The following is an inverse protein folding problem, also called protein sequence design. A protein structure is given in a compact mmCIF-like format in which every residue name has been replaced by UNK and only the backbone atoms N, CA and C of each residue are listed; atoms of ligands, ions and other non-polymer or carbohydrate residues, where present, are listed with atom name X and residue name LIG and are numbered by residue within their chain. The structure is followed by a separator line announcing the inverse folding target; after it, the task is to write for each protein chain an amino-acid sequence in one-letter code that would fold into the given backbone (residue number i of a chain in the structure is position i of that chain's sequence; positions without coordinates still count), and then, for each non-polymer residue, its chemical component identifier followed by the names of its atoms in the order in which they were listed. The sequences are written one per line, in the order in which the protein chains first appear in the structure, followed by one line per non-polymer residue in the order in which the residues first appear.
data_IF_924751404592
#
_entry.id   IF_924751404592
#
_cell.length_a   1.000
_cell.length_b   1.000
_cell.length_c   1.000
_cell.angle_alpha   90.00
_cell.angle_beta   90.00
_cell.angle_gamma   90.00
#
_symmetry.space_group_name_H-M   'P 1'
#
loop_
_entity.id
_entity.type
_entity.pdbx_description
1 polymer ?
#
# COMPACT_ATOMS: atom_id res chain seq x y z
N UNK A 1 -35.20 -1.83 7.49
CA UNK A 1 -33.62 -2.66 8.34
C UNK A 1 -34.30 -3.28 9.55
N UNK A 2 -36.17 -3.23 10.40
CA UNK A 2 -35.78 -3.47 11.32
C UNK A 2 -36.55 -5.27 10.92
N UNK A 3 -37.01 -5.70 10.14
CA UNK A 3 -37.35 -7.11 9.91
C UNK A 3 -36.15 -7.94 9.85
N UNK A 4 -35.11 -7.15 9.09
CA UNK A 4 -34.05 -7.87 8.78
C UNK A 4 -33.47 -8.33 10.01
N UNK A 5 -33.22 -7.47 11.02
CA UNK A 5 -32.29 -7.23 12.37
C UNK A 5 -33.32 -8.43 12.72
N UNK A 6 -34.32 -8.78 13.12
CA UNK A 6 -34.85 -9.95 13.61
C UNK A 6 -34.60 -11.17 12.63
N UNK A 7 -34.23 -11.39 11.83
CA UNK A 7 -33.85 -12.63 10.62
C UNK A 7 -32.50 -12.83 11.32
N UNK A 8 -31.39 -11.41 11.24
CA UNK A 8 -30.13 -11.63 11.84
C UNK A 8 -29.93 -12.22 12.78
N UNK A 9 -30.75 -11.92 13.53
CA UNK A 9 -30.54 -12.50 15.48
C UNK A 9 -30.87 -13.67 15.34
N UNK A 10 -31.58 -14.39 14.57
CA UNK A 10 -31.87 -16.13 14.62
C UNK A 10 -30.46 -16.32 13.91
N UNK A 11 -29.61 -15.77 12.94
CA UNK A 11 -28.41 -16.29 12.52
C UNK A 11 -27.22 -16.40 13.89
N UNK A 12 -27.65 -15.41 14.39
CA UNK A 12 -26.73 -15.20 15.17
C UNK A 12 -26.46 -16.11 16.55
N UNK A 13 -28.16 -16.43 17.14
CA UNK A 13 -28.14 -17.46 17.96
C UNK A 13 -28.70 -18.73 17.74
N UNK A 14 -28.24 -19.30 16.16
CA UNK A 14 -28.18 -20.43 15.82
C UNK A 14 -26.37 -20.71 15.84
N UNK A 15 -25.76 -19.79 15.23
CA UNK A 15 -23.92 -19.95 15.07
C UNK A 15 -23.82 -19.69 16.78
N UNK A 16 -24.56 -18.89 17.28
CA UNK A 16 -23.44 -18.77 18.87
C UNK A 16 -24.10 -20.69 19.32
N UNK A 17 -24.99 -21.46 19.09
CA UNK A 17 -25.57 -22.80 19.51
C UNK A 17 -24.39 -23.83 18.93
N UNK A 18 -24.49 -23.95 17.65
CA UNK A 18 -24.18 -24.57 16.74
C UNK A 18 -23.31 -24.31 15.67
N UNK A 19 -21.51 -24.28 16.43
CA UNK A 19 -20.23 -24.16 15.58
C UNK A 19 -20.24 -24.61 14.08
N UNK A 20 -20.83 -25.16 13.90
CA UNK A 20 -20.58 -26.20 12.57
C UNK A 20 -21.10 -25.29 11.71
N UNK A 21 -22.05 -24.66 11.67
CA UNK A 21 -23.04 -24.20 10.74
C UNK A 21 -22.24 -22.78 10.44
N UNK A 22 -21.35 -22.12 11.14
CA UNK A 22 -20.49 -21.17 10.68
C UNK A 22 -20.16 -21.48 9.25
N UNK A 23 -19.19 -22.53 8.97
CA UNK A 23 -18.70 -22.90 7.79
C UNK A 23 -19.94 -23.47 6.78
N UNK A 24 -20.68 -24.40 6.89
CA UNK A 24 -21.84 -24.17 6.17
C UNK A 24 -22.34 -23.28 5.70
N UNK A 25 -22.55 -21.86 6.37
CA UNK A 25 -23.14 -20.60 5.66
C UNK A 25 -22.27 -20.23 4.74
N UNK A 26 -20.83 -19.83 5.16
CA UNK A 26 -20.04 -19.38 4.36
C UNK A 26 -20.05 -19.66 3.12
N UNK A 27 -19.96 -21.34 3.26
CA UNK A 27 -20.20 -22.31 2.26
C UNK A 27 -21.36 -22.12 0.92
N UNK A 28 -22.57 -21.86 1.94
CA UNK A 28 -24.00 -21.52 1.03
C UNK A 28 -23.91 -19.99 0.63
N UNK A 29 -23.55 -19.15 1.39
CA UNK A 29 -23.48 -17.93 0.84
C UNK A 29 -22.90 -17.45 -0.05
N UNK A 30 -21.33 -18.30 -0.32
CA UNK A 30 -20.81 -18.15 -1.83
C UNK A 30 -21.28 -18.85 -3.04
N UNK A 31 -22.26 -19.70 -2.62
CA UNK A 31 -23.06 -20.13 -3.63
C UNK A 31 -24.07 -19.05 -4.37
N UNK A 32 -24.92 -18.87 -2.85
CA UNK A 32 -25.70 -17.67 -3.44
C UNK A 32 -25.60 -16.63 -3.95
N UNK A 33 -24.35 -15.72 -3.73
CA UNK A 33 -23.77 -14.57 -4.19
C UNK A 33 -23.34 -15.43 -5.79
N UNK A 34 -22.71 -16.01 -6.69
CA UNK A 34 -22.56 -16.62 -7.67
C UNK A 34 -24.01 -16.20 -8.25
N UNK A 35 -25.26 -16.50 -7.50
CA UNK A 35 -26.75 -16.62 -8.50
C UNK A 35 -27.24 -15.38 -8.48
N UNK A 36 -26.49 -14.38 -7.82
CA UNK A 36 -26.89 -13.20 -7.53
C UNK A 36 -28.10 -13.08 -9.15
N UNK A 37 -27.72 -13.24 -9.92
CA UNK A 37 -28.63 -13.08 -11.64
C UNK A 37 -29.94 -13.43 -11.42
N UNK A 38 -29.99 -14.58 -10.65
CA UNK A 38 -31.41 -14.98 -10.70
C UNK A 38 -32.30 -14.18 -9.91
N UNK A 39 -32.01 -13.09 -9.00
CA UNK A 39 -32.86 -12.46 -8.21
C UNK A 39 -33.39 -11.62 -9.35
N UNK A 40 -34.26 -10.71 -8.74
CA UNK A 40 -34.86 -9.01 -8.72
C UNK A 40 -33.77 -8.23 -8.00
N UNK A 41 -33.64 -7.01 -8.45
CA UNK A 41 -32.90 -5.91 -8.41
C UNK A 41 -33.55 -5.42 -7.32
N UNK A 42 -34.88 -5.55 -6.36
CA UNK A 42 -34.94 -5.36 -5.04
C UNK A 42 -34.84 -6.89 -4.38
N UNK A 43 -34.33 -8.07 -4.93
CA UNK A 43 -34.55 -9.00 -3.95
C UNK A 43 -32.57 -8.89 -3.86
N UNK A 44 -32.07 -8.61 -4.90
CA UNK A 44 -30.63 -8.32 -4.31
C UNK A 44 -29.95 -6.86 -4.13
N UNK A 45 -30.82 -6.01 -3.59
CA UNK A 45 -30.97 -4.79 -3.10
C UNK A 45 -31.45 -5.09 -1.05
N UNK A 46 -31.98 -6.41 -1.32
CA UNK A 46 -31.97 -6.84 0.19
C UNK A 46 -31.01 -7.73 1.02
N UNK A 47 -30.67 -8.80 -0.66
CA UNK A 47 -29.72 -9.74 -0.11
C UNK A 47 -28.48 -8.59 0.56
N UNK A 48 -28.22 -7.85 -0.51
CA UNK A 48 -26.78 -6.74 0.01
C UNK A 48 -26.78 -6.45 1.36
N UNK A 49 -27.90 -5.98 1.99
CA UNK A 49 -28.44 -5.36 2.91
C UNK A 49 -28.48 -6.68 4.49
N UNK A 50 -29.11 -7.85 3.78
CA UNK A 50 -28.40 -8.55 4.57
C UNK A 50 -26.82 -9.82 4.85
N UNK A 51 -26.43 -9.24 4.12
CA UNK A 51 -24.99 -9.72 3.64
C UNK A 51 -23.94 -8.83 4.94
N UNK A 52 -24.82 -7.37 4.44
CA UNK A 52 -23.79 -6.14 5.53
C UNK A 52 -24.09 -6.89 6.79
N UNK A 53 -25.29 -6.97 7.64
CA UNK A 53 -25.50 -7.61 8.84
C UNK A 53 -24.46 -8.94 9.13
N UNK A 54 -24.89 -10.13 8.47
CA UNK A 54 -23.59 -11.02 8.62
C UNK A 54 -22.65 -10.88 8.76
N UNK A 55 -21.82 -9.78 8.02
CA UNK A 55 -20.91 -9.42 7.67
C UNK A 55 -20.28 -9.36 9.28
N UNK A 56 -21.08 -7.91 9.34
CA UNK A 56 -20.87 -7.42 10.50
C UNK A 56 -21.26 -7.48 12.00
N UNK A 57 -21.47 -8.98 12.19
CA UNK A 57 -21.68 -9.72 13.38
C UNK A 57 -21.07 -10.58 13.38
N UNK A 58 -20.49 -10.80 11.94
CA UNK A 58 -19.00 -12.09 12.19
C UNK A 58 -19.77 -13.58 12.08
N UNK A 59 -21.51 -13.43 11.47
CA UNK A 59 -22.01 -14.71 10.80
C UNK A 59 -21.37 -15.65 9.39
N UNK A 60 -21.03 -14.64 8.65
CA UNK A 60 -20.12 -14.75 7.84
C UNK A 60 -18.59 -13.65 7.37
N UNK A 61 -17.58 -14.15 6.67
CA UNK A 61 -16.60 -13.83 7.14
C UNK A 61 -16.54 -12.95 5.39
N UNK A 62 -16.00 -11.70 5.39
CA UNK A 62 -16.39 -10.73 4.28
C UNK A 62 -15.64 -11.35 2.78
N UNK A 63 -14.59 -12.24 3.16
CA UNK A 63 -13.91 -13.05 1.84
C UNK A 63 -15.12 -13.62 1.02
N UNK A 64 -16.17 -14.18 1.62
CA UNK A 64 -17.37 -14.55 1.01
C UNK A 64 -17.44 -13.77 -0.32
N UNK A 65 -17.30 -12.33 -0.72
CA UNK A 65 -17.37 -11.29 -1.49
C UNK A 65 -16.96 -11.72 -2.46
N UNK A 66 -15.29 -12.11 -2.59
CA UNK A 66 -14.39 -12.46 -3.67
C UNK A 66 -14.83 -13.28 -4.28
N UNK A 67 -16.10 -14.30 -4.33
CA UNK A 67 -16.91 -14.96 -5.31
C UNK A 67 -17.80 -13.94 -6.46
N UNK A 68 -17.99 -12.56 -6.27
CA UNK A 68 -18.61 -11.72 -6.94
C UNK A 68 -17.85 -11.13 -7.96
N UNK A 69 -16.88 -11.62 -7.87
CA UNK A 69 -15.60 -11.16 -9.27
C UNK A 69 -15.53 -12.55 -10.09
N UNK A 70 -16.89 -13.53 -10.18
CA UNK A 70 -16.98 -14.20 -11.29
C UNK A 70 -17.64 -13.23 -12.61
N UNK A 71 -16.67 -13.69 -13.65
CA UNK A 71 -16.91 -12.92 -15.35
C UNK A 71 -18.61 -12.79 -15.40
N UNK A 72 -19.24 -13.57 -15.31
CA UNK A 72 -20.77 -13.29 -15.27
C UNK A 72 -21.40 -12.11 -14.63
N UNK A 73 -20.92 -12.31 -13.99
CA UNK A 73 -21.93 -10.87 -12.91
C UNK A 73 -20.98 -9.72 -13.15
N UNK A 74 -20.10 -10.00 -13.13
CA UNK A 74 -18.91 -8.48 -13.69
C UNK A 74 -19.00 -8.21 -14.92
N UNK A 75 -19.73 -8.58 -16.20
CA UNK A 75 -19.64 -8.48 -17.44
C UNK A 75 -21.08 -7.80 -17.69
N UNK A 76 -22.11 -8.38 -16.76
CA UNK A 76 -23.35 -7.50 -16.74
C UNK A 76 -23.33 -6.53 -15.46
N UNK A 77 -22.66 -5.99 -14.47
CA UNK A 77 -22.68 -4.73 -13.79
C UNK A 77 -22.78 -5.18 -12.34
N UNK A 78 -23.78 -6.13 -12.36
CA UNK A 78 -24.05 -6.89 -11.01
C UNK A 78 -23.12 -6.96 -9.83
N UNK A 79 -22.34 -7.15 -10.20
CA UNK A 79 -20.67 -7.50 -8.73
C UNK A 79 -20.84 -6.10 -7.96
N UNK A 80 -20.17 -5.15 -9.30
CA UNK A 80 -20.00 -3.59 -8.48
C UNK A 80 -21.45 -3.25 -7.90
N UNK A 81 -23.02 -3.39 -8.56
CA UNK A 81 -24.14 -2.90 -7.52
C UNK A 81 -23.91 -3.35 -6.62
N UNK A 82 -24.07 -4.22 -6.70
CA UNK A 82 -24.28 -5.65 -5.37
C UNK A 82 -23.21 -4.87 -4.28
N UNK A 83 -22.01 -4.95 -4.53
CA UNK A 83 -20.74 -4.50 -3.86
C UNK A 83 -20.62 -2.82 -3.28
N UNK A 84 -21.35 -2.04 -3.96
CA UNK A 84 -21.85 -0.65 -3.78
C UNK A 84 -23.23 -0.64 -2.63
N UNK A 85 -23.98 -1.22 -3.19
CA UNK A 85 -25.00 -1.53 -1.95
C UNK A 85 -24.71 -2.49 -0.88
N UNK A 86 -23.89 -3.16 -0.51
CA UNK A 86 -23.44 -3.60 0.90
C UNK A 86 -22.92 -2.60 1.24
N UNK A 87 -21.58 -1.82 1.09
CA UNK A 87 -20.54 -0.78 1.79
C UNK A 87 -21.48 0.23 1.68
N UNK A 88 -22.62 1.11 1.21
CA UNK A 88 -23.62 1.84 1.43
C UNK A 88 -24.20 1.53 2.97
N UNK A 89 -24.52 0.41 2.65
CA UNK A 89 -25.15 -0.02 4.15
C UNK A 89 -24.64 -0.31 5.36
N UNK A 90 -23.21 -0.74 5.02
CA UNK A 90 -22.20 -1.06 5.74
C UNK A 90 -21.94 0.55 6.71
N UNK A 91 -21.69 1.48 6.24
CA UNK A 91 -21.52 2.64 6.31
C UNK A 91 -22.62 3.03 7.17
N UNK A 92 -23.93 2.75 6.55
CA UNK A 92 -25.02 3.32 7.31
C UNK A 92 -25.55 2.81 8.89
N UNK A 93 -25.11 1.62 8.77
CA UNK A 93 -25.72 1.00 9.75
C UNK A 93 -24.91 0.11 11.02
N UNK A 94 -23.15 -0.09 10.44
CA UNK A 94 -22.15 0.07 11.18
C UNK A 94 -20.85 1.26 11.51
N UNK A 95 -20.67 2.15 10.55
CA UNK A 95 -19.82 3.17 10.30
C UNK A 95 -18.94 2.79 9.43
N UNK A 96 -18.16 3.75 8.91
CA UNK A 96 -17.38 4.03 7.87
C UNK A 96 -15.93 3.01 8.48
N UNK A 97 -15.56 3.36 9.66
CA UNK A 97 -14.21 2.78 10.29
C UNK A 97 -14.13 1.54 10.24
N UNK A 98 -15.34 0.92 10.59
CA UNK A 98 -15.66 -0.27 10.49
C UNK A 98 -15.78 -1.39 9.01
N UNK A 99 -16.51 -0.62 8.18
CA UNK A 99 -16.66 -0.88 6.57
C UNK A 99 -14.79 -0.89 6.12
N UNK A 100 -14.20 0.40 6.59
CA UNK A 100 -12.49 -0.06 5.78
C UNK A 100 -11.65 -1.05 6.40
N UNK A 101 -12.21 -1.79 7.67
CA UNK A 101 -11.51 -2.72 8.57
C UNK A 101 -11.66 -3.59 7.80
N UNK A 102 -12.76 -3.92 7.52
CA UNK A 102 -13.75 -5.19 7.28
C UNK A 102 -13.23 -5.60 5.24
N UNK A 103 -12.95 -4.61 4.65
CA UNK A 103 -12.41 -4.00 3.00
C UNK A 103 -11.27 -4.86 3.67
N UNK A 104 -10.46 -4.58 4.54
CA UNK A 104 -8.80 -5.13 4.65
C UNK A 104 -8.92 -6.61 5.08
N UNK A 105 -9.88 -7.25 6.30
CA UNK A 105 -9.88 -8.27 6.33
C UNK A 105 -10.26 -9.47 5.30
N UNK A 106 -11.00 -8.71 4.22
CA UNK A 106 -12.06 -9.70 3.14
C UNK A 106 -10.74 -9.47 1.79
N UNK A 107 -9.30 -8.66 1.81
CA UNK A 107 -8.32 -8.44 0.95
C UNK A 107 -9.75 -7.93 -0.01
N UNK A 108 -10.13 -7.05 0.03
CA UNK A 108 -10.84 -6.45 -1.44
C UNK A 108 -10.29 -4.70 -1.71
N UNK A 109 -9.76 -4.25 -0.54
CA UNK A 109 -9.00 -3.02 -0.69
C UNK A 109 -8.05 -3.04 -1.88
N UNK A 110 -7.55 -4.08 -2.40
CA UNK A 110 -6.37 -4.26 -3.66
C UNK A 110 -7.27 -4.11 -5.26
N UNK A 111 -8.21 -4.90 -4.69
CA UNK A 111 -9.29 -5.61 -5.34
C UNK A 111 -10.68 -4.99 -6.41
N UNK A 112 -10.42 -3.72 -5.47
CA UNK A 112 -12.08 -3.11 -6.07
C UNK A 112 -12.60 -2.57 -7.41
N UNK A 113 -10.76 -2.73 -8.65
CA UNK A 113 -11.22 -2.86 -10.14
C UNK A 113 -11.65 -4.36 -10.73
N UNK A 114 -11.39 -5.31 -10.01
CA UNK A 114 -12.21 -6.77 -10.35
C UNK A 114 -13.67 -6.54 -10.74
N UNK A 115 -13.90 -5.96 -9.44
CA UNK A 115 -15.32 -6.01 -9.76
C UNK A 115 -16.09 -4.88 -11.08
N UNK A 116 -15.57 -4.18 -11.41
CA UNK A 116 -16.18 -3.29 -12.64
C UNK A 116 -15.56 -3.98 -13.88
N UNK A 117 -17.12 -3.85 -14.59
CA UNK A 117 -16.73 -4.42 -16.18
C UNK A 117 -15.37 -3.88 -17.16
N UNK A 118 -15.67 -5.11 -17.91
CA UNK A 118 -14.02 -4.92 -18.26
C UNK A 118 -13.52 -3.84 -19.36
N UNK A 119 -14.79 -3.51 -19.81
CA UNK A 119 -14.45 -2.05 -20.78
C UNK A 119 -14.93 -1.15 -20.21
N UNK A 120 -15.49 -0.60 -18.61
CA UNK A 120 -14.99 0.12 -17.83
C UNK A 120 -13.95 0.39 -16.00
N UNK A 121 -12.86 -0.44 -16.70
CA UNK A 121 -12.11 -0.80 -15.48
C UNK A 121 -10.86 0.17 -15.86
N UNK A 122 -11.08 1.61 -15.56
CA UNK A 122 -10.21 2.74 -15.26
C UNK A 122 -10.56 3.37 -13.49
N UNK A 123 -9.83 4.12 -13.16
CA UNK A 123 -9.36 4.36 -11.71
C UNK A 123 -10.64 5.65 -11.92
N UNK A 124 -10.66 6.91 -13.26
CA UNK A 124 -12.11 7.02 -12.88
C UNK A 124 -12.98 7.18 -13.08
N UNK A 125 -13.37 5.51 -13.82
CA UNK A 125 -14.48 5.01 -13.56
C UNK A 125 -15.08 4.92 -12.07
N UNK A 126 -14.04 4.03 -11.41
CA UNK A 126 -14.32 3.56 -9.79
C UNK A 126 -14.59 5.00 -8.93
N UNK A 127 -13.42 5.96 -9.06
CA UNK A 127 -13.85 7.02 -8.44
C UNK A 127 -14.95 7.57 -8.59
N UNK A 128 -15.60 7.76 -9.92
CA UNK A 128 -16.59 8.33 -9.78
C UNK A 128 -18.57 7.24 -9.34
N UNK A 129 -18.36 6.23 -9.42
CA UNK A 129 -19.58 5.33 -9.12
C UNK A 129 -19.15 5.22 -7.58
N UNK A 130 -17.93 5.48 -6.55
CA UNK A 130 -18.11 5.21 -5.53
C UNK A 130 -18.19 6.77 -4.72
N UNK A 131 -17.57 7.75 -5.53
CA UNK A 131 -17.90 9.15 -4.94
C UNK A 131 -18.67 9.25 -4.91
N UNK A 132 -19.76 9.24 -5.99
CA UNK A 132 -20.98 9.75 -6.42
C UNK A 132 -22.40 9.06 -5.28
N UNK A 133 -21.99 7.68 -4.72
CA UNK A 133 -22.39 6.97 -3.02
C UNK A 133 -22.20 7.20 -2.01
N UNK A 134 -21.18 8.33 -1.66
CA UNK A 134 -20.53 8.64 -1.03
C UNK A 134 -19.31 7.58 -0.05
N UNK A 135 -18.51 7.13 -0.91
CA UNK A 135 -17.86 5.95 -0.75
C UNK A 135 -16.29 6.65 -0.77
N UNK A 136 -16.19 7.66 -0.68
CA UNK A 136 -15.07 8.56 -1.39
C UNK A 136 -13.72 7.59 0.07
N UNK A 137 -13.89 7.55 0.88
CA UNK A 137 -12.77 6.71 2.05
C UNK A 137 -12.40 5.69 1.38
N UNK A 138 -13.73 4.75 0.65
CA UNK A 138 -13.02 3.37 0.12
C UNK A 138 -11.90 3.27 -1.31
N UNK A 139 -12.28 4.63 -1.67
CA UNK A 139 -11.52 4.74 -2.68
C UNK A 139 -10.17 5.24 -2.56
N UNK A 140 -9.92 6.11 -1.25
CA UNK A 140 -8.67 6.38 -1.15
C UNK A 140 -7.90 5.65 -0.58
N UNK A 141 -8.89 4.62 0.46
CA UNK A 141 -8.15 3.05 0.97
C UNK A 141 -7.97 2.03 -0.60
N UNK A 142 -8.27 2.41 -1.26
CA UNK A 142 -8.03 1.49 -2.15
C UNK A 142 -6.48 2.10 -3.48
N UNK A 143 -6.80 3.67 -3.41
CA UNK A 143 -5.35 4.08 -3.79
C UNK A 143 -3.80 3.85 -3.04
N UNK A 144 -4.05 4.04 -1.92
CA UNK A 144 -3.00 3.48 -1.15
C UNK A 144 -2.43 2.19 -1.03
N UNK A 145 -3.24 1.15 -0.94
CA UNK A 145 -3.22 0.05 -1.19
C UNK A 145 -2.24 -0.17 -2.78
N UNK A 146 -3.30 0.34 -3.63
CA UNK A 146 -2.18 0.16 -4.78
C UNK A 146 -1.23 0.72 -4.77
N UNK A 147 -0.70 1.64 -4.30
CA UNK A 147 0.48 2.08 -4.29
C UNK A 147 1.29 1.49 -3.60
N UNK A 148 1.72 0.82 -1.85
CA UNK A 148 2.11 0.42 -1.17
C UNK A 148 2.39 -0.83 -1.72
N UNK A 149 1.33 -1.51 -2.48
CA UNK A 149 1.67 -3.24 -3.40
C UNK A 149 2.78 -2.70 -4.40
N UNK A 150 2.49 -1.51 -5.20
CA UNK A 150 3.27 -0.91 -6.03
C UNK A 150 5.06 -0.35 -5.65
N UNK A 151 4.83 0.07 -4.71
CA UNK A 151 5.91 0.09 -3.98
C UNK A 151 7.03 -1.29 -3.08
N UNK A 152 6.29 -1.94 -2.86
CA UNK A 152 6.62 -3.55 -2.47
C UNK A 152 7.20 -3.84 -3.69
N UNK A 153 6.42 -4.02 -4.57
CA UNK A 153 6.79 -5.08 -6.27
C UNK A 153 8.35 -4.22 -6.97
N UNK A 154 8.42 -2.94 -6.54
CA UNK A 154 9.90 -2.23 -6.61
C UNK A 154 11.10 -2.64 -5.78
N UNK A 155 10.45 -3.08 -4.33
CA UNK A 155 11.53 -3.25 -3.98
C UNK A 155 12.01 -4.95 -4.32
N UNK A 156 11.17 -5.74 -4.08
CA UNK A 156 11.18 -6.85 -5.01
C UNK A 156 11.88 -6.95 -6.29
N UNK A 157 11.60 -6.05 -7.24
CA UNK A 157 12.37 -6.34 -8.00
C UNK A 157 13.84 -5.40 -7.82
N UNK A 158 13.68 -4.67 -7.34
CA UNK A 158 15.65 -4.09 -7.27
C UNK A 158 16.04 -5.07 -6.50
N UNK A 159 15.76 -5.88 -5.61
CA UNK A 159 16.37 -7.00 -4.83
C UNK A 159 16.87 -8.03 -5.71
N UNK A 160 15.71 -8.90 -6.21
CA UNK A 160 15.95 -9.33 -7.49
C UNK A 160 16.87 -9.36 -8.62
N UNK A 161 17.40 -7.87 -9.26
CA UNK A 161 18.14 -6.95 -9.76
C UNK A 161 19.52 -7.47 -9.18
N UNK A 162 19.96 -6.82 -8.29
CA UNK A 162 20.96 -7.33 -7.26
C UNK A 162 21.42 -8.05 -7.28
N UNK A 163 20.43 -9.74 -6.91
CA UNK A 163 20.70 -10.88 -6.93
C UNK A 163 21.32 -11.55 -8.02
N UNK A 164 20.64 -11.15 -8.97
CA UNK A 164 20.78 -11.77 -10.54
C UNK A 164 22.32 -10.98 -11.39
N UNK A 165 22.61 -9.98 -10.44
CA UNK A 165 24.03 -9.25 -10.38
C UNK A 165 24.12 -8.15 -12.10
N UNK A 166 22.44 -7.60 -12.05
CA UNK A 166 22.43 -7.37 -13.49
C UNK A 166 23.51 -5.77 -13.03
N UNK A 167 23.46 -4.85 -14.56
CA UNK A 167 23.98 -3.91 -14.43
C UNK A 167 23.34 -2.61 -14.20
N UNK A 168 23.87 -1.96 -13.84
CA UNK A 168 23.80 -0.38 -13.14
C UNK A 168 22.45 0.13 -13.91
N UNK A 169 23.13 -0.03 -15.54
CA UNK A 169 22.31 0.68 -16.59
C UNK A 169 20.57 -0.26 -16.52
N UNK A 170 20.95 -1.12 -16.56
CA UNK A 170 19.58 -2.06 -16.64
C UNK A 170 19.00 -2.17 -15.49
N UNK A 171 19.23 -1.86 -14.23
CA UNK A 171 18.60 -1.57 -12.83
C UNK A 171 17.67 -0.38 -12.90
N UNK A 172 18.42 0.81 -13.56
CA UNK A 172 18.22 1.78 -13.32
C UNK A 172 17.15 2.34 -14.26
N UNK A 173 17.14 1.33 -15.93
CA UNK A 173 16.04 1.29 -16.29
C UNK A 173 14.71 0.75 -16.03
N UNK A 174 14.67 -0.29 -15.17
CA UNK A 174 13.83 -1.63 -14.47
C UNK A 174 12.84 -0.38 -13.88
N UNK A 175 13.83 0.09 -13.19
CA UNK A 175 13.10 1.30 -12.00
C UNK A 175 12.18 2.19 -12.28
N UNK A 176 12.82 2.76 -13.46
CA UNK A 176 12.02 4.17 -14.30
C UNK A 176 10.78 3.38 -14.96
N UNK A 177 10.90 2.39 -15.02
CA UNK A 177 9.99 2.14 -16.07
C UNK A 177 8.97 1.66 -15.12
N UNK A 178 8.79 0.62 -14.23
CA UNK A 178 8.28 0.32 -12.70
C UNK A 178 7.13 1.85 -12.53
N UNK A 179 8.16 2.98 -12.04
CA UNK A 179 7.90 3.99 -11.30
C UNK A 179 6.84 4.75 -12.09
N UNK A 180 7.15 4.86 -13.90
CA UNK A 180 6.21 5.42 -14.70
C UNK A 180 5.30 5.07 -14.48
N UNK A 181 4.99 3.34 -14.63
CA UNK A 181 4.17 2.76 -14.67
C UNK A 181 2.79 2.72 -13.74
N UNK A 182 3.37 3.14 -12.31
CA UNK A 182 2.59 3.08 -11.51
C UNK A 182 2.60 4.68 -10.69
N UNK A 183 3.44 5.97 -11.20
CA UNK A 183 3.58 7.06 -11.04
C UNK A 183 3.59 7.20 -9.56
N UNK A 184 4.61 6.51 -9.47
CA UNK A 184 5.62 6.50 -8.18
C UNK A 184 6.17 7.83 -7.95
N UNK A 185 6.27 8.98 -7.00
CA UNK A 185 6.86 10.09 -7.12
C UNK A 185 8.07 9.29 -6.77
N UNK A 186 9.45 10.39 -7.51
CA UNK A 186 10.69 10.27 -7.53
C UNK A 186 11.50 10.06 -5.82
N UNK A 187 10.80 11.09 -5.22
CA UNK A 187 11.39 11.13 -3.55
C UNK A 187 10.70 10.51 -2.97
N UNK A 188 9.69 9.14 -3.44
CA UNK A 188 9.39 7.49 -2.68
C UNK A 188 10.21 6.50 -3.39
N UNK A 189 10.71 6.83 -4.32
CA UNK A 189 11.29 5.68 -4.93
C UNK A 189 13.12 5.81 -4.33
N UNK A 190 13.82 6.98 -4.43
CA UNK A 190 14.70 7.85 -3.75
C UNK A 190 15.28 6.51 -1.84
N UNK A 191 13.90 6.70 -1.34
CA UNK A 191 13.75 6.47 0.03
C UNK A 191 13.96 5.11 0.20
N UNK A 192 13.19 4.16 -0.82
CA UNK A 192 13.53 2.49 -1.23
C UNK A 192 14.29 2.53 -1.68
N UNK A 193 15.19 2.96 -2.67
CA UNK A 193 16.41 2.45 -3.05
C UNK A 193 17.69 2.35 -2.19
N UNK A 194 17.67 3.65 -1.17
CA UNK A 194 18.21 3.70 -0.23
C UNK A 194 18.01 2.50 0.95
N UNK A 195 16.89 2.26 1.18
CA UNK A 195 16.64 1.21 2.40
C UNK A 195 16.77 -0.17 1.37
N UNK A 196 16.85 -0.46 0.02
CA UNK A 196 17.34 -1.95 -0.72
C UNK A 196 18.88 -1.37 -0.68
N UNK A 197 19.30 -0.90 -1.16
CA UNK A 197 20.99 -0.50 -0.90
C UNK A 197 21.61 -0.78 0.22
N UNK A 198 20.62 -0.57 1.78
CA UNK A 198 21.26 -0.91 2.99
C UNK A 198 21.48 -2.08 3.76
N UNK A 199 20.59 -2.69 3.30
CA UNK A 199 20.34 -4.58 3.55
C UNK A 199 21.38 -5.53 2.22
N UNK A 200 21.51 -4.56 1.74
CA UNK A 200 22.66 -5.38 0.51
C UNK A 200 24.12 -5.64 1.23
N UNK A 201 24.27 -5.48 2.35
CA UNK A 201 25.93 -5.69 3.49
C UNK A 201 24.99 -6.03 4.71
N UNK A 202 26.42 -6.54 5.12
CA UNK A 202 26.63 -6.83 6.74
C UNK A 202 27.47 -6.21 7.19
N UNK A 203 27.15 -5.18 8.22
CA UNK A 203 27.66 -3.82 8.40
C UNK A 203 28.95 -4.51 9.47
N UNK A 204 30.30 -3.89 9.51
CA UNK A 204 31.12 -4.08 10.19
C UNK A 204 30.79 -4.14 11.71
N UNK A 205 31.09 -4.48 12.96
CA UNK A 205 31.14 -3.86 14.49
C UNK A 205 32.39 -3.03 14.61
N UNK A 206 33.27 -3.07 14.25
CA UNK A 206 34.29 -1.87 14.51
C UNK A 206 33.66 -0.45 13.67
N UNK A 207 33.61 0.51 14.64
CA UNK A 207 32.84 2.18 14.35
C UNK A 207 34.00 2.30 12.94
N UNK A 208 35.30 2.33 12.72
CA UNK A 208 35.89 2.62 11.68
C UNK A 208 35.99 1.91 10.62
N UNK A 209 36.21 0.74 10.80
CA UNK A 209 36.02 0.18 9.62
C UNK A 209 34.18 0.21 9.13
N UNK A 210 33.47 0.20 10.00
CA UNK A 210 32.16 0.34 8.97
C UNK A 210 31.78 1.82 8.30
N UNK A 211 32.77 2.91 8.58
CA UNK A 211 32.73 3.85 8.07
C UNK A 211 33.39 4.18 6.65
N UNK A 212 34.12 3.16 6.44
CA UNK A 212 34.89 3.07 5.27
C UNK A 212 34.64 2.36 4.47
N UNK A 213 34.08 1.00 5.08
CA UNK A 213 32.48 0.15 4.25
C UNK A 213 31.33 0.33 3.80
N UNK A 214 30.84 1.71 4.21
CA UNK A 214 29.82 2.33 4.14
C UNK A 214 30.22 2.77 2.99
N UNK A 215 30.83 4.53 3.08
CA UNK A 215 31.52 4.86 1.79
C UNK A 215 31.48 3.87 0.64
N UNK A 216 32.51 3.31 0.70
CA UNK A 216 32.75 1.98 -0.25
C UNK A 216 31.79 1.57 -1.19
N UNK A 217 30.57 1.08 -0.08
CA UNK A 217 29.05 0.50 -0.51
C UNK A 217 28.87 1.41 -1.18
N UNK A 218 28.11 2.78 -0.37
CA UNK A 218 27.72 3.68 -1.20
C UNK A 218 28.22 4.54 -2.44
N UNK A 219 29.64 4.19 -2.75
CA UNK A 219 29.86 4.55 -3.85
C UNK A 219 30.03 3.86 -4.84
N UNK A 220 29.92 2.85 -4.63
CA UNK A 220 29.46 1.62 -5.82
C UNK A 220 28.22 2.04 -6.19
N UNK A 221 27.17 2.36 -5.55
CA UNK A 221 25.33 2.76 -6.00
C UNK A 221 25.23 4.52 -5.94
N UNK A 222 26.31 5.22 -6.53
CA UNK A 222 26.14 6.43 -6.42
C UNK A 222 25.05 6.99 -8.27
N UNK A 223 25.74 6.03 -9.35
CA UNK A 223 24.97 6.35 -10.25
C UNK A 223 23.61 5.80 -10.07
N UNK A 224 22.95 5.19 -9.24
CA UNK A 224 21.83 4.26 -8.90
C UNK A 224 20.91 5.69 -8.61
N UNK A 225 21.68 6.12 -7.19
CA UNK A 225 21.37 7.10 -6.14
C UNK A 225 21.04 8.44 -7.05
N UNK A 226 22.12 9.33 -7.93
CA UNK A 226 21.91 9.92 -8.75
C UNK A 226 20.89 9.83 -10.25
N UNK A 227 20.25 9.02 -10.42
CA UNK A 227 19.41 8.69 -11.23
C UNK A 227 17.71 8.69 -10.70
N UNK A 228 17.33 9.01 -9.66
CA UNK A 228 16.64 8.73 -8.89
C UNK A 228 16.66 10.49 -7.76
N UNK A 229 17.68 11.02 -7.69
CA UNK A 229 17.55 12.58 -6.95
C UNK A 229 18.46 13.54 -7.58
N UNK A 230 17.21 13.52 -8.40
CA UNK A 230 16.70 15.07 -9.88
C UNK A 230 16.49 16.02 -9.54
N UNK A 231 15.35 16.41 -8.22
CA UNK A 231 14.72 17.15 -8.01
C UNK A 231 15.32 17.59 -6.19
N UNK A 232 15.38 18.97 -6.47
CA UNK A 232 15.71 19.63 -4.60
C UNK A 232 14.25 18.49 -3.40
N UNK A 233 13.48 17.87 -3.97
CA UNK A 233 12.55 17.48 -3.12
C UNK A 233 12.77 15.48 -3.14
N UNK A 234 13.50 14.98 -3.94
CA UNK A 234 14.23 13.78 -3.71
C UNK A 234 15.56 13.60 -2.72
N UNK A 235 15.90 14.55 -3.15
CA UNK A 235 17.70 14.89 -2.98
C UNK A 235 17.33 14.99 -1.31
N UNK A 236 16.31 16.27 -0.91
CA UNK A 236 16.28 16.09 0.61
C UNK A 236 15.22 14.82 1.26
N UNK A 237 14.41 13.76 0.65
CA UNK A 237 14.12 13.15 1.39
C UNK A 237 15.14 12.05 1.42
N UNK A 238 16.28 11.96 0.31
CA UNK A 238 17.30 11.08 0.21
C UNK A 238 18.35 11.74 1.98
N UNK A 239 18.40 12.62 2.10
CA UNK A 239 19.33 13.25 2.90
C UNK A 239 18.24 12.89 4.42
N UNK A 240 17.31 13.05 4.23
CA UNK A 240 16.25 12.91 5.55
C UNK A 240 16.40 11.30 6.24
N UNK A 241 16.41 10.26 4.67
CA UNK A 241 16.18 9.18 4.80
C UNK A 241 17.99 8.92 6.15
N UNK A 242 18.82 8.97 4.93
CA UNK A 242 20.23 9.33 5.79
C UNK A 242 20.36 9.45 6.91
N UNK A 243 19.77 10.78 7.72
CA UNK A 243 19.36 11.16 8.68
C UNK A 243 18.94 10.46 9.78
N UNK A 244 17.82 9.78 9.27
CA UNK A 244 16.91 8.79 10.47
C UNK A 244 18.17 7.59 10.61
N UNK A 245 18.33 6.88 9.44
CA UNK A 245 19.30 5.60 9.29
C UNK A 245 20.29 5.72 10.10
N UNK A 246 21.01 7.15 10.55
CA UNK A 246 22.89 7.05 11.11
C UNK A 246 21.84 7.45 12.34
N UNK A 247 20.74 8.17 12.73
CA UNK A 247 19.97 8.05 14.07
C UNK A 247 19.69 7.12 14.98
N UNK A 248 18.85 6.02 13.83
CA UNK A 248 18.67 5.02 14.63
C UNK A 248 19.40 3.79 14.55
N UNK A 249 20.65 3.83 14.06
CA UNK A 249 21.90 3.41 14.11
C UNK A 249 23.30 3.77 14.94
N UNK A 250 23.17 3.78 16.04
CA UNK A 250 24.53 4.76 17.12
C UNK A 250 25.41 4.27 16.11
N UNK A 251 26.06 3.22 15.44
CA UNK A 251 27.34 2.76 15.12
C UNK A 251 27.62 3.72 13.51
N UNK A 252 26.23 4.37 13.01
CA UNK A 252 26.60 5.37 11.59
C UNK A 252 26.22 6.68 12.53
N UNK A 253 26.49 6.81 13.50
CA UNK A 253 26.00 8.44 14.09
C UNK A 253 27.27 8.94 13.83
N UNK A 254 28.62 9.15 13.61
CA UNK A 254 29.74 9.39 12.91
C UNK A 254 30.17 9.65 11.75
N UNK A 255 29.14 8.44 10.78
CA UNK A 255 28.93 8.49 9.22
C UNK A 255 28.35 9.27 8.65
N UNK A 256 27.24 10.02 9.35
CA UNK A 256 26.24 10.59 8.69
C UNK A 256 27.02 12.28 7.68
N UNK A 257 27.62 12.79 8.50
CA UNK A 257 29.01 13.81 7.75
C UNK A 257 29.43 13.21 6.19
N UNK A 258 30.01 11.97 6.71
CA UNK A 258 31.24 11.53 5.09
C UNK A 258 29.99 10.89 4.35
N UNK A 259 28.70 10.42 4.51
CA UNK A 259 27.99 10.05 3.47
C UNK A 259 27.45 11.55 2.83
N UNK A 260 27.00 12.53 3.50
CA UNK A 260 27.24 13.84 3.14
C UNK A 260 27.61 14.01 1.84
N UNK A 261 29.23 14.65 2.43
CA UNK A 261 29.77 14.78 1.34
C UNK A 261 30.51 13.60 0.41
N UNK A 262 29.97 12.33 0.72
CA UNK A 262 30.48 11.79 -0.58
C UNK A 262 29.47 11.73 -1.47
N UNK A 263 28.14 12.10 -1.37
CA UNK A 263 26.89 11.99 -2.20
C UNK A 263 26.91 13.66 -2.59
N UNK A 264 27.84 14.48 -2.17
CA UNK A 264 28.07 15.90 -2.67
C UNK A 264 29.14 15.57 -3.85
N UNK A 265 29.98 14.75 -3.03
CA UNK A 265 31.23 14.59 -4.50
C UNK A 265 30.76 13.55 -5.49
N UNK A 266 29.47 13.10 -5.69
CA UNK A 266 29.12 12.06 -6.70
C UNK A 266 27.72 12.54 -7.35
N UNK A 267 27.71 13.98 -7.08
CA UNK A 267 26.60 14.52 -7.33
C UNK A 267 25.15 14.35 -7.51
N UNK A 268 25.00 13.70 -6.14
CA UNK A 268 23.68 13.12 -5.61
C UNK A 268 23.02 14.39 -5.07
N UNK A 269 24.07 14.91 -4.20
CA UNK A 269 23.26 15.78 -3.45
C UNK A 269 23.82 17.20 -3.81
N UNK A 270 23.11 18.18 -4.00
CA UNK A 270 23.35 19.58 -4.40
C UNK A 270 23.73 20.45 -3.21
N UNK A 271 24.56 21.33 -3.29
CA UNK A 271 24.82 22.23 -2.52
C UNK A 271 23.57 23.12 -1.58
N UNK A 272 22.51 23.34 -2.47
CA UNK A 272 21.61 24.08 -2.25
C UNK A 272 20.42 23.18 -1.24
N UNK A 273 20.18 22.14 -1.28
CA UNK A 273 19.75 20.77 -0.53
C UNK A 273 20.01 20.61 0.83
N UNK A 274 21.47 20.62 0.65
CA UNK A 274 22.21 20.74 2.40
C UNK A 274 22.04 21.76 2.94
N UNK A 275 22.42 22.95 2.23
CA UNK A 275 21.90 24.38 2.99
C UNK A 275 20.54 24.07 3.69
N UNK A 276 19.40 23.90 2.70
CA UNK A 276 18.24 23.72 3.23
C UNK A 276 18.16 23.19 4.54
N UNK A 277 18.59 21.49 4.28
CA UNK A 277 18.26 21.23 5.11
C UNK A 277 19.04 21.00 7.03
N UNK A 278 20.48 21.67 6.52
CA UNK A 278 20.83 22.90 7.77
C UNK A 278 20.19 23.81 8.47
N UNK A 279 19.47 24.61 7.55
CA UNK A 279 18.62 25.51 7.99
C UNK A 279 17.65 25.45 8.53
N UNK A 280 16.44 24.27 7.85
CA UNK A 280 15.02 24.12 8.13
C UNK A 280 14.44 22.79 7.98
N UNK A 281 15.05 21.92 7.26
CA UNK A 281 14.63 20.62 6.31
C UNK A 281 15.08 19.35 7.44
N UNK A 282 15.86 19.96 8.83
CA UNK A 282 16.11 18.76 9.47
C UNK A 282 15.14 17.88 9.92
N UNK A 283 15.53 16.54 11.06
CA UNK A 283 14.56 15.73 11.91
C UNK A 283 15.33 15.42 12.56
N UNK A 284 14.73 14.55 13.72
CA UNK A 284 15.37 13.68 14.39
C UNK A 284 16.71 14.02 14.65
N UNK A 285 17.34 14.36 16.03
CA UNK A 285 19.11 14.36 16.50
C UNK A 285 19.55 15.01 15.69
N UNK A 286 18.54 16.53 15.28
CA UNK A 286 19.20 17.76 14.72
C UNK A 286 20.59 18.40 15.80
N UNK A 287 20.85 18.22 17.00
CA UNK A 287 21.94 18.78 17.79
C UNK A 287 22.72 18.38 17.18
N UNK A 288 22.85 17.41 17.21
CA UNK A 288 24.03 16.44 17.11
C UNK A 288 24.74 16.41 15.59
N UNK A 289 23.55 16.07 14.28
CA UNK A 289 24.02 16.45 13.00
C UNK A 289 24.09 17.52 12.56
N UNK A 290 23.79 19.14 13.16
CA UNK A 290 23.94 20.26 12.47
C UNK A 290 25.45 20.45 12.92
N UNK A 291 26.09 19.62 14.60
CA UNK A 291 27.58 19.88 14.80
C UNK A 291 27.75 19.30 13.54
N UNK A 292 28.34 18.25 13.39
CA UNK A 292 28.83 17.64 12.15
C UNK A 292 28.69 18.39 11.17
N UNK A 293 27.88 18.89 10.91
CA UNK A 293 28.26 19.30 9.27
C UNK A 293 28.41 21.12 9.64
N UNK A 294 29.01 22.02 10.41
CA UNK A 294 29.41 23.03 10.70
C UNK A 294 31.02 22.83 9.98
#
# INVERSE_FOLDING_TARGET
MVSMRNYEQVFIKLMRRYKYLEKMFEEEMKKILLFIKGFSDIERIKLARMTTLWISNGSIPPTVLQVLTNEHLIKDGLALEFLIELFVTYKQEVGNAHLLTVLKKGGLEGRLMDFLPPNKRTEENLRAQFEEKGLSDVVKLHLAQASQEAKRNLEIQLNDDFNDNKNMKEIISNIKELSSKHDIPEHEIIVLVWTVVMTQVEWNKKEELLADQALKHLKQYSPLFSAFSTTARSELALMLKVQEYCYENMNFMRVFQKIILLFYKTDVLTEEVILKWYKEGHSKGKTTFLEQMK
#
